data_IF_988996162214
#
_entry.id   IF_988996162214
#
_cell.length_a   1.000
_cell.length_b   1.000
_cell.length_c   1.000
_cell.angle_alpha   90.00
_cell.angle_beta   90.00
_cell.angle_gamma   90.00
#
_symmetry.space_group_name_H-M   'P 1'
#
loop_
_entity.id
_entity.type
_entity.pdbx_description
1 polymer ?
#
# COMPACT_ATOMS: atom_id res chain seq x y z
N UNK A 1 11.62 -34.55 -10.46
CA UNK A 1 11.48 -34.16 -9.50
C UNK A 1 10.00 -33.24 -9.29
N UNK A 2 8.79 -33.83 -9.20
CA UNK A 2 7.88 -33.14 -8.85
C UNK A 2 7.82 -33.23 -7.77
N UNK A 3 7.61 -31.80 -7.22
CA UNK A 3 7.52 -31.21 -5.68
C UNK A 3 6.22 -31.89 -5.52
N UNK A 4 5.90 -32.60 -4.04
CA UNK A 4 4.72 -33.27 -3.71
C UNK A 4 3.90 -32.14 -3.54
N UNK A 5 2.31 -32.40 -3.59
CA UNK A 5 1.80 -31.35 -3.11
C UNK A 5 1.66 -30.80 -1.49
N UNK A 6 1.14 -29.64 -1.83
CA UNK A 6 1.39 -29.05 -0.38
C UNK A 6 0.13 -30.02 0.83
N UNK A 7 0.70 -30.44 2.30
CA UNK A 7 -0.14 -31.22 3.15
C UNK A 7 -0.56 -30.18 3.83
N UNK A 8 -1.08 -28.78 3.45
CA UNK A 8 -1.63 -28.21 4.88
C UNK A 8 -2.71 -27.26 3.63
N UNK A 9 -3.83 -26.67 4.05
CA UNK A 9 -4.44 -25.93 3.82
C UNK A 9 -4.05 -24.34 4.09
N UNK A 10 -4.03 -23.51 3.52
CA UNK A 10 -3.06 -22.24 3.79
C UNK A 10 -4.33 -21.19 3.17
N UNK A 11 -4.69 -19.86 3.94
CA UNK A 11 -5.45 -18.72 2.97
C UNK A 11 -4.22 -18.30 1.87
N UNK A 12 -4.86 -18.05 0.93
CA UNK A 12 -4.10 -17.31 -0.22
C UNK A 12 -3.52 -16.16 -0.11
N UNK A 13 -2.54 -15.33 -0.15
CA UNK A 13 -2.02 -14.15 -0.06
C UNK A 13 -2.70 -13.31 -0.41
N UNK A 14 -3.50 -13.29 -1.05
CA UNK A 14 -4.77 -12.12 -1.28
C UNK A 14 -5.71 -12.03 -1.02
N UNK A 15 -5.71 -12.84 0.02
CA UNK A 15 -7.68 -13.01 0.32
C UNK A 15 -7.33 -11.91 1.08
N UNK A 16 -8.89 -11.03 1.31
CA UNK A 16 -9.40 -10.30 2.60
C UNK A 16 -10.88 -10.70 2.91
N UNK A 17 -10.60 -10.82 3.89
CA UNK A 17 -12.17 -11.71 4.55
C UNK A 17 -12.79 -10.30 4.93
N UNK A 18 -12.67 -9.40 4.70
CA UNK A 18 -13.74 -8.14 4.20
C UNK A 18 -13.47 -7.23 3.68
N UNK A 19 -14.52 -7.04 2.73
CA UNK A 19 -14.17 -5.74 1.77
C UNK A 19 -15.22 -5.06 1.83
N UNK A 20 -15.62 -3.57 1.48
CA UNK A 20 -16.66 -2.75 1.07
C UNK A 20 -16.53 -1.23 0.68
N UNK A 21 -17.39 -1.13 -0.42
CA UNK A 21 -17.35 0.79 -0.97
C UNK A 21 -18.95 1.20 -0.56
N UNK A 22 -18.40 2.43 -0.52
CA UNK A 22 -19.67 3.50 -0.49
C UNK A 22 -19.57 4.37 -1.65
N UNK A 23 -20.08 4.56 -2.51
CA UNK A 23 -19.71 5.28 -3.74
C UNK A 23 -21.24 6.33 -3.60
N UNK A 24 -20.96 7.61 -3.48
CA UNK A 24 -21.97 8.97 -3.75
C UNK A 24 -21.83 9.40 -4.93
N UNK A 25 -22.53 9.89 -5.88
CA UNK A 25 -22.94 10.75 -6.87
C UNK A 25 -24.14 11.79 -6.69
N UNK A 26 -23.78 13.11 -7.23
CA UNK A 26 -24.78 14.31 -6.77
C UNK A 26 -24.18 15.55 -7.94
N UNK A 27 -25.01 15.24 -8.43
CA UNK A 27 -25.42 16.62 -9.60
C UNK A 27 -26.23 17.78 -9.59
N UNK A 28 -25.82 18.98 -9.52
CA UNK A 28 -26.40 19.87 -9.18
C UNK A 28 -27.19 20.08 -10.60
N UNK A 29 -28.96 20.39 -10.58
CA UNK A 29 -29.60 20.56 -11.96
C UNK A 29 -29.82 21.98 -12.44
N UNK A 30 -30.41 21.97 -13.63
CA UNK A 30 -30.77 23.45 -14.30
C UNK A 30 -31.20 24.26 -14.02
N UNK A 31 -31.65 24.32 -12.34
CA UNK A 31 -32.27 25.49 -11.97
C UNK A 31 -31.74 25.98 -10.75
N UNK A 32 -30.75 25.08 -10.34
CA UNK A 32 -29.75 25.56 -9.40
C UNK A 32 -28.66 26.64 -9.66
N UNK A 33 -29.09 27.69 -10.67
CA UNK A 33 -28.45 28.58 -10.80
C UNK A 33 -26.93 28.52 -10.98
N UNK A 34 -25.94 29.10 -10.42
CA UNK A 34 -24.31 29.15 -10.69
C UNK A 34 -23.97 27.70 -10.31
N UNK A 35 -24.94 27.06 -10.00
CA UNK A 35 -23.82 25.29 -9.80
C UNK A 35 -24.92 24.59 -10.66
N UNK A 36 -25.52 25.55 -11.41
CA UNK A 36 -25.89 24.36 -12.32
C UNK A 36 -25.01 23.54 -13.15
N UNK A 37 -24.85 22.24 -13.51
CA UNK A 37 -23.62 21.46 -13.61
C UNK A 37 -22.51 21.10 -13.14
N UNK A 38 -22.70 21.28 -11.83
CA UNK A 38 -21.47 21.20 -10.89
C UNK A 38 -21.55 19.54 -10.33
N UNK A 39 -20.91 18.84 -10.35
CA UNK A 39 -21.22 17.44 -9.47
C UNK A 39 -20.02 16.86 -8.68
N UNK A 40 -20.35 16.01 -8.40
CA UNK A 40 -19.71 15.70 -7.38
C UNK A 40 -19.76 13.84 -7.00
N UNK A 41 -18.78 13.30 -7.36
CA UNK A 41 -18.39 11.79 -7.11
C UNK A 41 -17.46 11.27 -6.04
N UNK A 42 -18.22 10.64 -5.25
CA UNK A 42 -17.13 10.41 -4.13
C UNK A 42 -17.16 8.65 -4.07
N UNK A 43 -16.03 8.45 -3.74
CA UNK A 43 -16.44 6.78 -3.44
C UNK A 43 -15.52 6.51 -2.14
N UNK A 44 -15.29 5.73 -1.57
CA UNK A 44 -14.94 5.53 -0.21
C UNK A 44 -14.74 3.72 -0.64
N UNK A 45 -13.69 3.54 -0.36
CA UNK A 45 -13.45 1.97 -0.20
C UNK A 45 -12.87 1.45 0.57
N UNK A 46 -12.67 -0.06 1.50
CA UNK A 46 -11.97 -0.44 2.34
C UNK A 46 -11.88 -2.25 2.58
N UNK A 47 -10.63 -2.42 3.00
CA UNK A 47 -10.42 -3.93 2.80
C UNK A 47 -9.44 -3.95 4.01
N UNK A 48 -9.66 -5.41 4.62
CA UNK A 48 -9.25 -6.19 6.11
C UNK A 48 -7.63 -6.42 5.68
N UNK A 49 -7.03 -6.30 4.52
CA UNK A 49 -5.58 -6.42 4.57
C UNK A 49 -5.64 -7.62 4.24
N UNK A 50 -4.59 -8.47 3.88
CA UNK A 50 -4.37 -9.39 3.22
C UNK A 50 -3.53 -10.86 4.12
N UNK A 51 -3.29 -11.61 4.38
CA UNK A 51 -2.62 -13.04 5.00
C UNK A 51 -0.95 -12.88 4.65
N UNK A 52 -0.48 -12.87 5.53
CA UNK A 52 1.03 -13.18 5.88
C UNK A 52 1.76 -14.08 6.82
N UNK A 53 3.05 -14.36 6.86
CA UNK A 53 3.19 -15.55 7.69
C UNK A 53 4.63 -14.53 8.16
N UNK A 54 4.48 -14.83 9.60
CA UNK A 54 5.59 -14.31 10.50
C UNK A 54 6.75 -14.92 10.00
N UNK A 55 8.24 -14.62 9.75
CA UNK A 55 8.88 -15.74 9.64
C UNK A 55 10.24 -15.06 9.83
N UNK A 56 11.50 -15.55 10.25
CA UNK A 56 12.81 -15.18 10.90
C UNK A 56 14.05 -14.39 9.52
N UNK A 57 13.40 -15.61 8.30
CA UNK A 57 14.09 -14.70 7.19
C UNK A 57 15.51 -15.23 6.71
N UNK A 58 15.94 -16.05 7.35
CA UNK A 58 17.64 -16.25 7.34
C UNK A 58 18.68 -15.30 8.13
N UNK A 59 19.78 -15.60 7.76
CA UNK A 59 21.00 -14.08 8.46
C UNK A 59 21.66 -13.71 7.62
N UNK A 60 21.53 -12.63 8.39
CA UNK A 60 22.15 -11.10 7.25
C UNK A 60 21.16 -10.13 7.36
N UNK A 61 21.45 -9.13 6.67
CA UNK A 61 20.47 -7.72 6.56
C UNK A 61 19.59 -8.10 5.63
N UNK A 62 19.76 -9.03 4.52
CA UNK A 62 19.38 -9.29 3.50
C UNK A 62 17.96 -10.13 3.93
N UNK A 63 18.32 -10.51 5.06
CA UNK A 63 16.98 -11.36 5.29
C UNK A 63 15.80 -10.73 6.52
N UNK A 64 16.34 -9.82 7.09
CA UNK A 64 14.95 -9.05 7.33
C UNK A 64 14.49 -8.28 6.06
N UNK A 65 14.91 -7.97 4.84
CA UNK A 65 14.43 -6.94 3.86
C UNK A 65 13.28 -7.97 2.77
N UNK A 66 14.08 -9.46 2.45
CA UNK A 66 13.88 -10.59 1.19
C UNK A 66 12.45 -10.97 2.14
N UNK A 67 12.43 -10.88 2.52
CA UNK A 67 11.47 -11.25 3.61
C UNK A 67 10.22 -12.19 2.75
N UNK A 68 9.33 -11.26 2.25
CA UNK A 68 7.97 -12.12 2.36
C UNK A 68 7.62 -12.21 1.18
N UNK A 69 7.56 -11.38 0.18
CA UNK A 69 6.58 -11.78 -0.93
C UNK A 69 7.04 -12.70 -2.08
N UNK A 70 8.20 -13.28 -2.30
CA UNK A 70 8.83 -14.14 -3.29
C UNK A 70 9.36 -15.17 -3.08
N UNK A 71 9.47 -15.61 -2.04
CA UNK A 71 9.87 -16.89 -1.46
C UNK A 71 8.61 -17.83 -0.97
N UNK A 72 8.83 -19.14 -0.85
CA UNK A 72 7.69 -19.89 -0.14
C UNK A 72 8.00 -19.57 1.28
N UNK A 73 7.09 -19.14 1.93
CA UNK A 73 7.26 -19.10 3.49
C UNK A 73 7.39 -19.89 4.31
N UNK A 74 7.20 -21.12 3.87
CA UNK A 74 8.35 -22.63 4.37
C UNK A 74 9.36 -22.97 4.29
N UNK A 75 10.27 -21.78 3.45
CA UNK A 75 11.99 -21.93 3.20
C UNK A 75 12.38 -21.11 4.24
N UNK A 76 11.67 -19.62 4.95
CA UNK A 76 12.34 -18.95 6.14
C UNK A 76 11.73 -19.29 7.55
N UNK A 77 11.87 -20.42 8.01
CA UNK A 77 11.72 -20.68 9.55
C UNK A 77 10.27 -19.93 10.10
N UNK A 78 9.12 -20.48 9.39
CA UNK A 78 7.82 -19.40 9.89
C UNK A 78 7.61 -19.54 10.90
N UNK A 79 7.67 -18.64 11.93
CA UNK A 79 7.22 -18.81 13.27
C UNK A 79 5.59 -19.12 13.91
N UNK A 80 5.21 -19.24 12.85
CA UNK A 80 3.21 -19.22 12.83
C UNK A 80 3.45 -20.20 11.88
N UNK A 81 1.73 -20.15 11.60
CA UNK A 81 0.87 -21.37 10.44
C UNK A 81 1.05 -20.08 9.38
N UNK A 82 1.42 -21.05 8.34
CA UNK A 82 1.09 -20.44 7.23
C UNK A 82 -0.19 -19.29 7.05
N UNK A 83 0.51 -18.08 6.57
CA UNK A 83 -0.64 -17.30 6.82
C UNK A 83 -1.53 -16.71 8.00
N UNK A 84 -1.02 -16.63 8.82
CA UNK A 84 -1.47 -16.66 10.29
C UNK A 84 -1.75 -15.29 10.90
N UNK A 85 -0.91 -14.49 10.58
CA UNK A 85 -1.11 -12.87 10.32
C UNK A 85 -2.00 -12.56 9.16
N UNK A 86 -2.28 -11.02 9.70
CA UNK A 86 -2.97 -9.82 8.62
C UNK A 86 -2.13 -8.69 8.37
N UNK A 87 -2.12 -8.20 7.54
CA UNK A 87 -1.66 -7.11 7.13
C UNK A 87 -2.96 -5.92 7.98
N UNK A 88 -2.75 -4.74 7.72
CA UNK A 88 -3.36 -3.74 8.22
C UNK A 88 -4.33 -3.78 7.77
N UNK A 89 -5.51 -3.23 7.89
CA UNK A 89 -6.67 -2.34 7.42
C UNK A 89 -6.20 -1.49 6.51
N UNK A 90 -6.60 -1.07 5.26
CA UNK A 90 -6.98 -0.36 4.24
C UNK A 90 -8.02 0.80 4.07
N UNK A 91 -7.57 1.52 3.55
CA UNK A 91 -8.77 2.68 3.41
C UNK A 91 -8.78 3.80 1.87
N UNK A 92 -9.59 3.99 1.01
CA UNK A 92 -9.15 4.72 0.45
C UNK A 92 -10.69 5.31 -0.05
N UNK A 93 -10.29 6.76 0.04
CA UNK A 93 -10.96 7.60 -0.14
C UNK A 93 -10.83 8.77 -1.26
N UNK A 94 -11.88 8.80 -2.58
CA UNK A 94 -11.49 9.37 -4.03
C UNK A 94 -12.45 10.24 -4.10
N UNK A 95 -12.24 11.59 -4.71
CA UNK A 95 -13.00 12.58 -4.97
C UNK A 95 -12.76 13.13 -6.35
N UNK A 96 -14.27 13.04 -6.95
CA UNK A 96 -14.38 13.72 -8.46
C UNK A 96 -15.12 14.79 -8.31
N UNK A 97 -14.62 16.15 -8.91
CA UNK A 97 -15.42 17.13 -8.96
C UNK A 97 -15.85 17.96 -10.67
N UNK A 98 -16.46 17.66 -11.10
CA UNK A 98 -16.18 18.14 -12.47
C UNK A 98 -17.82 19.21 -12.64
N UNK A 99 -17.28 20.10 -13.56
CA UNK A 99 -18.41 21.41 -13.82
C UNK A 99 -18.57 21.45 -15.46
N UNK A 100 -19.69 20.92 -15.62
CA UNK A 100 -20.29 21.10 -17.19
C UNK A 100 -21.12 22.49 -17.52
N UNK A 101 -19.95 22.88 -18.80
CA UNK A 101 -20.15 24.44 -19.41
C UNK A 101 -20.87 23.76 -20.69
N UNK A 102 -21.91 24.94 -21.31
CA UNK A 102 -22.19 25.26 -22.81
C UNK A 102 -21.37 26.47 -23.24
N UNK A 103 -20.81 26.27 -24.13
CA UNK A 103 -20.04 27.25 -24.99
C UNK A 103 -20.76 27.25 -26.43
N UNK A 104 -21.88 28.37 -26.94
CA UNK A 104 -22.01 28.27 -28.37
C UNK A 104 -22.25 26.95 -29.00
N UNK A 105 -22.95 26.08 -28.35
CA UNK A 105 -23.54 24.69 -29.04
C UNK A 105 -21.97 23.70 -28.62
N UNK A 106 -21.04 24.03 -27.97
CA UNK A 106 -19.66 23.39 -27.40
C UNK A 106 -19.65 22.82 -26.14
N UNK A 107 -19.92 21.86 -25.46
CA UNK A 107 -20.30 21.05 -24.32
C UNK A 107 -18.28 21.07 -23.88
N UNK A 108 -17.68 21.60 -22.56
CA UNK A 108 -17.04 21.85 -22.42
C UNK A 108 -17.25 21.20 -20.39
N UNK A 109 -16.24 20.47 -20.04
CA UNK A 109 -16.43 20.22 -18.64
C UNK A 109 -14.82 20.27 -18.60
N UNK A 110 -14.96 21.00 -17.14
CA UNK A 110 -13.49 21.08 -16.41
C UNK A 110 -13.85 19.80 -15.11
N UNK A 111 -12.92 19.21 -15.02
CA UNK A 111 -12.89 18.30 -14.21
C UNK A 111 -11.38 18.71 -13.06
N UNK A 112 -11.64 17.95 -11.38
CA UNK A 112 -10.62 17.46 -10.97
C UNK A 112 -10.95 16.46 -9.99
N UNK A 113 -9.77 15.20 -10.03
CA UNK A 113 -10.03 14.10 -9.68
C UNK A 113 -9.08 14.00 -8.64
N UNK A 114 -8.84 13.66 -7.30
CA UNK A 114 -8.44 13.44 -6.24
C UNK A 114 -8.52 11.89 -5.46
N UNK A 115 -7.17 11.50 -6.02
CA UNK A 115 -7.26 9.92 -5.06
C UNK A 115 -6.41 10.06 -4.10
N UNK A 116 -6.92 9.33 -3.11
CA UNK A 116 -6.66 9.18 -1.65
C UNK A 116 -6.72 10.95 -1.02
N UNK A 117 -7.94 10.98 -1.20
CA UNK A 117 -8.36 12.50 -0.85
C UNK A 117 -7.54 13.13 0.79
N UNK A 118 -7.78 11.87 1.58
CA UNK A 118 -7.04 12.24 2.91
C UNK A 118 -5.82 11.78 2.98
N UNK A 119 -4.93 11.66 1.80
CA UNK A 119 -3.32 11.21 1.88
C UNK A 119 -3.36 10.18 3.03
N UNK A 120 -4.00 8.85 3.08
CA UNK A 120 -4.02 7.76 4.22
C UNK A 120 -2.70 6.86 3.48
N UNK A 121 -2.12 7.28 4.29
CA UNK A 121 -0.73 6.13 4.65
C UNK A 121 -1.02 4.62 4.79
N UNK A 122 -1.94 3.99 3.61
CA UNK A 122 -1.90 2.94 3.51
C UNK A 122 -1.49 2.02 3.59
N UNK A 123 -0.79 0.81 4.77
CA UNK A 123 -0.09 -0.46 4.18
C UNK A 123 -0.21 -1.59 3.60
N UNK A 124 0.43 -1.82 2.10
CA UNK A 124 -0.09 -2.93 1.06
C UNK A 124 0.82 -3.98 1.57
N UNK A 125 1.99 -3.99 2.11
CA UNK A 125 2.87 -4.86 3.09
C UNK A 125 3.50 -4.67 4.08
N UNK A 126 3.74 -5.72 4.41
CA UNK A 126 4.80 -5.89 5.74
C UNK A 126 6.08 -6.47 5.70
N UNK A 127 7.07 -5.73 6.48
CA UNK A 127 8.16 -6.64 6.31
C UNK A 127 7.90 -8.89 7.49
N UNK A 128 8.65 -9.57 6.90
CA UNK A 128 7.67 -10.70 7.13
C UNK A 128 8.49 -10.86 8.59
N UNK A 129 9.21 -10.38 9.02
CA UNK A 129 9.97 -10.56 10.25
C UNK A 129 9.43 -10.14 11.44
N UNK A 130 9.12 -8.46 11.07
CA UNK A 130 9.27 -7.73 12.44
C UNK A 130 7.15 -7.75 12.30
N UNK A 131 6.97 -8.05 11.20
CA UNK A 131 5.07 -7.68 11.00
C UNK A 131 4.69 -6.62 10.89
N UNK A 132 5.51 -5.61 10.45
CA UNK A 132 5.56 -3.99 10.82
C UNK A 132 6.29 -4.03 9.15
N UNK A 133 5.07 -2.23 8.88
CA UNK A 133 5.75 -1.75 7.39
C UNK A 133 7.16 -0.47 7.72
N UNK A 134 7.16 -0.01 9.29
CA UNK A 134 8.45 1.03 9.55
C UNK A 134 9.43 0.33 9.97
N UNK A 135 9.65 -1.00 10.31
CA UNK A 135 10.38 -1.68 10.47
C UNK A 135 10.77 -3.05 10.02
N UNK A 136 11.98 -3.12 9.56
CA UNK A 136 12.59 -4.80 9.12
C UNK A 136 12.86 -5.90 9.84
N UNK A 137 12.91 -5.35 11.21
CA UNK A 137 13.55 -6.00 12.13
C UNK A 137 14.86 -6.26 12.00
N UNK A 138 15.63 -5.17 11.69
CA UNK A 138 17.54 -5.51 11.30
C UNK A 138 17.55 -5.14 12.44
N UNK A 139 17.47 -3.28 12.83
CA UNK A 139 18.30 -2.91 14.05
C UNK A 139 17.68 -3.28 15.02
N UNK A 140 16.52 -3.65 14.94
CA UNK A 140 15.73 -4.17 16.41
C UNK A 140 16.31 -5.11 16.65
N UNK A 141 16.83 -5.78 15.87
CA UNK A 141 16.98 -7.56 16.29
C UNK A 141 18.66 -7.11 16.64
N UNK A 142 19.27 -7.38 17.99
CA UNK A 142 20.65 -7.67 18.53
C UNK A 142 21.81 -8.17 17.60
N UNK A 143 21.45 -10.14 17.12
CA UNK A 143 21.38 -10.82 16.68
C UNK A 143 22.50 -10.50 15.30
N UNK A 144 21.56 -9.60 14.72
CA UNK A 144 21.57 -9.28 13.03
C UNK A 144 22.75 -8.16 12.89
N UNK A 145 22.27 -7.03 14.16
CA UNK A 145 22.13 -5.93 13.59
C UNK A 145 23.76 -5.32 14.56
N UNK A 146 24.04 -6.14 16.19
CA UNK A 146 25.20 -5.68 16.71
C UNK A 146 26.49 -5.02 16.22
N UNK A 147 27.05 -6.28 15.47
CA UNK A 147 28.67 -6.31 15.33
C UNK A 147 28.64 -5.12 14.72
N UNK A 148 27.56 -4.86 13.29
CA UNK A 148 28.04 -3.79 12.59
C UNK A 148 27.62 -2.23 13.02
N UNK A 149 26.72 -2.63 14.03
CA UNK A 149 26.33 -1.79 14.63
C UNK A 149 27.55 -0.70 15.40
N UNK A 150 28.28 -1.74 16.33
CA UNK A 150 29.33 -1.72 17.12
C UNK A 150 30.79 -1.69 16.08
N UNK A 151 30.88 -1.75 15.07
CA UNK A 151 32.11 -1.61 14.07
C UNK A 151 31.70 0.00 13.58
N UNK A 152 30.35 0.45 13.17
CA UNK A 152 30.45 1.62 12.34
C UNK A 152 29.25 2.58 13.10
N UNK A 153 29.57 2.61 14.19
CA UNK A 153 28.07 3.16 14.91
C UNK A 153 27.15 3.59 14.44
N UNK A 154 26.95 5.10 15.54
CA UNK A 154 25.20 5.97 15.10
C UNK A 154 25.22 6.14 13.42
N UNK A 155 26.36 6.77 13.26
CA UNK A 155 26.31 7.24 11.79
C UNK A 155 25.71 5.93 10.53
N UNK A 156 25.99 4.71 10.88
CA UNK A 156 25.38 3.40 10.09
C UNK A 156 24.11 3.50 10.69
N UNK A 157 23.32 3.39 11.61
CA UNK A 157 22.29 3.40 12.24
C UNK A 157 21.34 4.22 11.13
N UNK A 158 21.75 5.71 11.23
CA UNK A 158 21.19 6.82 11.01
C UNK A 158 20.81 6.55 9.18
N UNK A 159 22.41 6.41 8.82
CA UNK A 159 22.18 6.04 6.92
C UNK A 159 21.12 4.63 6.82
N UNK A 160 21.06 3.10 7.50
CA UNK A 160 19.74 2.31 7.29
C UNK A 160 18.82 2.83 7.41
N UNK A 161 18.32 3.72 8.68
CA UNK A 161 17.00 3.78 8.74
C UNK A 161 16.44 5.09 7.57
N UNK A 162 17.61 6.27 7.29
CA UNK A 162 17.42 7.08 6.13
C UNK A 162 16.99 6.36 5.21
N UNK A 163 17.71 5.29 4.98
CA UNK A 163 17.96 4.28 3.18
C UNK A 163 16.84 3.23 3.15
N UNK A 164 16.49 2.45 4.41
CA UNK A 164 16.16 1.21 3.98
C UNK A 164 14.67 1.55 4.80
N UNK A 165 14.14 2.18 5.90
CA UNK A 165 13.03 2.42 6.97
C UNK A 165 12.02 3.49 6.43
N UNK A 166 12.95 5.10 6.10
CA UNK A 166 12.17 5.83 5.55
C UNK A 166 11.80 5.70 4.64
N UNK A 167 12.70 5.49 3.33
CA UNK A 167 13.09 5.30 2.23
C UNK A 167 12.07 4.34 1.38
N UNK A 168 12.90 3.08 2.01
CA UNK A 168 12.38 1.98 1.52
C UNK A 168 12.95 1.26 0.82
N UNK A 169 14.48 2.25 0.20
CA UNK A 169 15.06 1.78 -1.07
C UNK A 169 15.64 0.54 -1.29
N UNK A 170 16.01 -0.62 -0.35
CA UNK A 170 16.25 -1.47 -0.28
C UNK A 170 14.78 -2.67 -0.94
N UNK A 171 13.82 -2.31 0.04
CA UNK A 171 12.61 -3.23 -0.58
C UNK A 171 12.02 -2.79 -1.72
N UNK A 172 12.00 -1.49 -2.43
CA UNK A 172 11.59 -1.08 -3.45
C UNK A 172 12.52 -1.66 -4.65
N UNK A 173 13.54 -1.83 -4.45
CA UNK A 173 14.92 -2.32 -5.43
C UNK A 173 14.41 -3.71 -5.74
N UNK A 174 14.02 -4.61 -4.64
CA UNK A 174 14.16 -6.17 -4.18
C UNK A 174 12.64 -6.20 -5.46
N UNK A 175 11.76 -5.71 -4.91
CA UNK A 175 10.09 -6.63 -5.01
C UNK A 175 9.23 -5.32 -6.27
N UNK A 176 10.24 -4.19 -6.77
CA UNK A 176 9.17 -2.96 -7.43
C UNK A 176 8.03 -2.36 -6.78
N UNK A 177 7.76 -2.81 -5.74
CA UNK A 177 6.88 -2.01 -4.87
C UNK A 177 6.98 -1.80 -3.63
N UNK A 178 6.46 -0.63 -3.47
CA UNK A 178 6.63 0.24 -1.78
C UNK A 178 5.72 -0.94 -0.70
N UNK A 179 6.15 -0.93 0.69
CA UNK A 179 5.17 -1.39 1.49
C UNK A 179 3.98 -0.67 1.50
N UNK A 180 3.86 0.25 1.10
CA UNK A 180 2.80 1.84 1.47
C UNK A 180 2.17 1.89 0.17
N UNK A 181 0.63 1.88 0.03
CA UNK A 181 -0.22 2.50 -1.16
C UNK A 181 0.67 3.83 -1.59
N UNK A 182 0.02 4.39 -2.71
CA UNK A 182 0.69 5.51 -3.36
C UNK A 182 -0.14 6.64 -2.26
N UNK A 183 0.57 8.33 -1.87
CA UNK A 183 0.23 8.99 -1.70
C UNK A 183 -0.57 9.41 -2.50
N UNK A 184 -1.76 10.62 -1.72
CA UNK A 184 -2.28 11.71 -2.60
C UNK A 184 -1.97 12.45 -3.93
N UNK A 185 -2.95 12.35 -4.97
CA UNK A 185 -2.51 12.32 -6.40
C UNK A 185 -4.01 13.22 -6.78
N UNK A 186 -3.85 14.44 -7.26
CA UNK A 186 -4.45 15.44 -7.70
C UNK A 186 -4.65 15.71 -8.76
N UNK A 187 -5.16 15.17 -10.04
CA UNK A 187 -5.41 15.38 -11.42
C UNK A 187 -6.54 16.53 -11.76
N UNK A 188 -6.49 17.39 -12.83
CA UNK A 188 -6.92 18.63 -12.92
C UNK A 188 -7.10 18.07 -14.71
N UNK A 189 -8.26 18.03 -15.22
CA UNK A 189 -8.75 17.81 -16.91
C UNK A 189 -9.74 18.84 -17.39
N UNK A 190 -9.59 19.12 -18.95
CA UNK A 190 -10.64 19.79 -19.63
C UNK A 190 -11.06 18.34 -20.66
N UNK A 191 -12.42 18.28 -20.74
CA UNK A 191 -13.02 17.48 -21.79
C UNK A 191 -13.84 18.68 -22.87
N UNK A 192 -13.44 18.22 -23.97
CA UNK A 192 -14.18 19.03 -24.73
C UNK A 192 -15.22 18.33 -25.93
N UNK A 193 -16.55 18.38 -26.04
CA UNK A 193 -17.36 17.74 -26.77
C UNK A 193 -18.01 18.43 -28.04
N UNK A 194 -17.97 18.29 -28.93
CA UNK A 194 -18.78 18.93 -30.44
C UNK A 194 -19.76 18.54 -30.89
#
# INVERSE_FOLDING_TARGET
>A
LLSPPPLMISPLYYHNKHRGAIALDYRYGSDDGLLSGLGFNFEYKFNSGHPYTLSDGGMGQRAADEGAILADARSREPQESIGGSTTPWQYYANLKVDYKLSLGGVGVTLFAYIDNLFDTKNVINVYSRSGNAYDDGFLTDPALSSEIVAANGQTYVDLYRNVNLENRQHYINDFGIDVFAKPQVVKLGVSVNF
#
